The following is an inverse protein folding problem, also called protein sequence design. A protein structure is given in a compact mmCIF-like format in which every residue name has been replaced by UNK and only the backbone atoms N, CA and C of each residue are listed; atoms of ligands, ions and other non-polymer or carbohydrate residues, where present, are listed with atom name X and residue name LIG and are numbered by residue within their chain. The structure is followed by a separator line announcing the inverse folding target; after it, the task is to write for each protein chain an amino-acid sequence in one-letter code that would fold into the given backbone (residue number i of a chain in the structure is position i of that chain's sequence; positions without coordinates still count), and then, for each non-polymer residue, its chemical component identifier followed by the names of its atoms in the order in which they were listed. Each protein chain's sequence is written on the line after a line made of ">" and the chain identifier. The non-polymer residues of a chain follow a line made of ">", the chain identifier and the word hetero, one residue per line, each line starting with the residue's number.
data_IF_093633543761
#
_entry.id   IF_093633543761
#
_cell.length_a   1.000
_cell.length_b   1.000
_cell.length_c   1.000
_cell.angle_alpha   90.00
_cell.angle_beta   90.00
_cell.angle_gamma   90.00
#
_symmetry.space_group_name_H-M   'P 1'
#
loop_
_entity.id
_entity.type
_entity.pdbx_description
1 polymer ?
#
# COMPACT_ATOMS: atom_id res chain seq x y z
N UNK A 1 -8.62 -1.33 -9.56
CA UNK A 1 -8.77 -1.16 -8.32
C UNK A 1 -9.60 0.08 -8.15
N UNK A 2 -10.87 0.13 -7.71
CA UNK A 2 -11.86 0.91 -7.65
C UNK A 2 -12.09 1.48 -6.37
N UNK A 3 -12.37 0.96 -5.69
CA UNK A 3 -12.22 0.94 -4.30
C UNK A 3 -11.13 1.73 -3.33
N UNK A 4 -10.32 1.23 -3.85
CA UNK A 4 -8.83 2.23 -3.25
C UNK A 4 -8.45 3.44 -3.97
N UNK A 5 -9.20 4.29 -5.35
CA UNK A 5 -9.49 5.08 -5.81
C UNK A 5 -10.30 6.32 -4.75
N UNK A 6 -11.72 5.45 -4.52
CA UNK A 6 -12.69 6.26 -3.98
C UNK A 6 -11.95 6.44 -2.37
N UNK A 7 -11.51 5.46 -1.68
CA UNK A 7 -10.75 5.99 -0.27
C UNK A 7 -9.44 7.10 -0.61
N UNK A 8 -9.00 7.00 -1.65
CA UNK A 8 -8.10 8.10 -1.97
C UNK A 8 -8.45 9.58 -1.98
N UNK A 9 -9.43 9.28 -2.81
CA UNK A 9 -10.79 10.58 -3.13
C UNK A 9 -11.17 11.26 -1.43
N UNK A 10 -11.54 10.78 -0.77
CA UNK A 10 -11.43 11.69 0.68
C UNK A 10 -11.17 12.68 0.82
N UNK A 11 -11.58 13.89 1.59
CA UNK A 11 -11.47 14.81 1.37
C UNK A 11 -10.09 15.19 2.93
N UNK A 12 -10.94 14.40 3.82
CA UNK A 12 -9.79 14.13 5.40
C UNK A 12 -9.58 12.67 4.93
N UNK A 13 -7.92 12.67 5.30
CA UNK A 13 -7.38 11.53 5.14
C UNK A 13 -7.12 10.55 6.30
N UNK A 14 -7.63 11.27 7.75
CA UNK A 14 -8.51 10.51 8.98
C UNK A 14 -9.65 9.93 9.20
N UNK A 15 -10.47 10.12 8.14
CA UNK A 15 -11.46 9.94 8.42
C UNK A 15 -11.88 8.45 9.01
N UNK A 16 -12.19 8.61 9.95
CA UNK A 16 -12.49 7.19 10.95
C UNK A 16 -13.74 6.73 10.35
N UNK A 17 -14.97 7.29 9.68
CA UNK A 17 -15.99 6.73 9.54
C UNK A 17 -16.01 5.79 8.55
N UNK A 18 -15.02 6.03 7.50
CA UNK A 18 -14.84 5.08 6.86
C UNK A 18 -13.70 3.92 6.40
N UNK A 19 -13.86 3.08 7.83
CA UNK A 19 -13.40 2.14 8.26
C UNK A 19 -13.66 0.33 7.06
N UNK A 20 -15.27 0.64 7.08
CA UNK A 20 -15.70 -0.19 6.57
C UNK A 20 -15.24 -0.27 4.66
N UNK A 21 -14.88 1.17 4.00
CA UNK A 21 -14.32 1.17 2.76
C UNK A 21 -12.82 1.19 3.07
N UNK A 22 -12.26 1.13 3.80
CA UNK A 22 -10.80 0.85 4.14
C UNK A 22 -10.61 -1.19 4.01
N UNK A 23 -11.16 -1.46 4.30
CA UNK A 23 -11.10 -3.04 4.90
C UNK A 23 -12.11 -3.31 3.44
N UNK A 24 -12.89 -2.87 2.25
CA UNK A 24 -13.47 -3.32 1.52
C UNK A 24 -12.03 -2.89 0.29
N UNK A 25 -11.47 -2.07 0.41
CA UNK A 25 -10.69 -1.26 -0.83
C UNK A 25 -9.11 -2.45 0.11
N UNK A 26 -8.60 -2.70 1.05
CA UNK A 26 -7.63 -3.70 1.13
C UNK A 26 -7.84 -5.16 1.01
N UNK A 27 -9.19 -5.58 1.19
CA UNK A 27 -9.78 -7.02 0.48
C UNK A 27 -9.63 -6.68 -1.12
N UNK A 28 -10.14 -6.10 -1.92
CA UNK A 28 -9.94 -5.66 -3.45
C UNK A 28 -8.52 -5.59 -3.72
N UNK A 29 -7.62 -4.83 -2.92
CA UNK A 29 -5.65 -4.81 -3.18
C UNK A 29 -5.73 -6.63 -3.36
N UNK A 30 -6.11 -7.10 -1.31
CA UNK A 30 -5.47 -8.45 -1.59
C UNK A 30 -5.65 -9.57 -2.80
N UNK A 31 -6.89 -9.23 -3.34
CA UNK A 31 -7.03 -10.05 -4.42
C UNK A 31 -6.59 -9.69 -5.68
N UNK A 32 -6.17 -8.86 -6.13
CA UNK A 32 -5.24 -8.44 -7.07
C UNK A 32 -3.55 -8.99 -6.89
N UNK A 33 -3.35 -8.59 -5.17
CA UNK A 33 -2.13 -9.65 -4.80
C UNK A 33 -1.79 -10.78 -5.26
N UNK A 34 -3.18 -11.35 -4.62
CA UNK A 34 -2.24 -12.81 -5.00
C UNK A 34 -2.78 -13.46 -6.61
N UNK A 35 -3.35 -12.69 -7.18
CA UNK A 35 -3.66 -12.85 -8.52
C UNK A 35 -2.23 -12.45 -9.71
N UNK A 36 -1.61 -11.47 -8.52
CA UNK A 36 -0.41 -11.14 -9.58
C UNK A 36 0.73 -10.60 -8.65
N UNK A 37 0.72 -11.45 -7.98
CA UNK A 37 2.44 -11.96 -7.17
C UNK A 37 2.81 -13.28 -6.42
N UNK A 38 2.88 -14.15 -7.25
CA UNK A 38 3.45 -15.23 -6.63
C UNK A 38 3.95 -15.53 -4.99
N UNK A 39 4.73 -14.92 -4.78
CA UNK A 39 4.96 -15.24 -3.67
C UNK A 39 4.33 -14.90 -2.63
N UNK A 40 3.48 -13.68 -2.70
CA UNK A 40 2.14 -13.24 -1.72
C UNK A 40 1.26 -14.50 -1.85
N UNK A 41 0.73 -14.96 -3.05
CA UNK A 41 -0.26 -15.83 -2.92
C UNK A 41 0.64 -17.31 -2.13
N UNK A 42 1.55 -17.90 -2.61
CA UNK A 42 2.49 -18.97 -1.35
C UNK A 42 2.38 -18.29 0.16
N UNK A 43 2.73 -17.00 0.55
CA UNK A 43 2.08 -16.71 1.95
C UNK A 43 1.17 -16.79 2.28
N UNK A 44 -0.30 -16.32 1.56
CA UNK A 44 -2.00 -16.43 1.87
C UNK A 44 -1.83 -17.71 2.12
N UNK A 45 -1.48 -18.58 1.11
CA UNK A 45 -2.08 -19.91 0.76
C UNK A 45 -1.59 -20.66 2.12
N UNK A 46 -0.39 -20.32 2.82
CA UNK A 46 0.24 -20.96 3.58
C UNK A 46 -0.29 -20.73 5.04
N UNK A 47 -0.60 -19.05 4.76
CA UNK A 47 -1.94 -19.05 6.12
C UNK A 47 -3.40 -19.70 6.02
N UNK A 48 -3.97 -20.13 5.14
CA UNK A 48 -4.82 -20.62 4.76
C UNK A 48 -5.87 -19.85 3.65
N UNK A 49 -5.46 -18.75 3.65
CA UNK A 49 -6.12 -17.45 2.98
C UNK A 49 -6.39 -18.02 1.00
N UNK A 50 -7.08 -18.04 0.84
CA UNK A 50 -7.82 -17.86 -0.71
C UNK A 50 -8.13 -16.95 -1.31
N UNK A 51 -8.53 -15.93 -0.87
CA UNK A 51 -9.56 -14.79 -1.63
C UNK A 51 -9.83 -13.55 -0.57
N UNK A 52 -10.29 -12.97 -0.65
CA UNK A 52 -10.80 -11.70 0.40
C UNK A 52 -11.99 -11.96 0.74
N UNK A 53 -12.53 -13.05 0.55
CA UNK A 53 -13.81 -13.77 1.27
C UNK A 53 -13.09 -14.62 2.76
N UNK A 54 -12.15 -15.17 2.65
CA UNK A 54 -11.51 -15.64 4.19
C UNK A 54 -10.95 -14.14 4.97
N UNK A 55 -11.35 -12.65 4.74
CA UNK A 55 -10.87 -11.54 5.21
C UNK A 55 -12.05 -10.98 6.08
N UNK A 56 -12.70 -11.37 7.54
CA UNK A 56 -13.47 -10.37 8.33
C UNK A 56 -12.82 -9.13 8.59
N UNK A 57 -11.60 -8.91 9.11
CA UNK A 57 -11.22 -7.84 9.93
C UNK A 57 -9.70 -7.37 9.09
N UNK A 58 -9.56 -6.31 9.45
CA UNK A 58 -7.94 -5.59 8.82
C UNK A 58 -6.83 -6.80 9.66
N UNK A 59 -7.53 -7.30 10.54
CA UNK A 59 -5.97 -8.19 11.03
C UNK A 59 -6.17 -9.55 10.54
N UNK A 60 -7.12 -9.72 9.75
CA UNK A 60 -6.68 -11.42 9.04
C UNK A 60 -6.06 -10.64 8.10
N UNK A 61 -5.70 -10.03 7.47
CA UNK A 61 -5.15 -9.63 5.95
C UNK A 61 -3.56 -9.90 5.95
N UNK A 62 -2.77 -11.18 5.40
CA UNK A 62 -1.61 -11.35 5.61
C UNK A 62 -0.56 -10.20 5.39
N UNK A 63 0.38 -10.21 6.42
CA UNK A 63 1.43 -8.89 6.29
C UNK A 63 2.94 -9.34 6.33
N UNK A 64 3.29 -8.43 5.35
CA UNK A 64 4.67 -9.06 5.05
C UNK A 64 5.76 -8.69 5.60
N UNK A 65 6.43 -8.97 6.37
CA UNK A 65 7.54 -8.90 7.18
C UNK A 65 9.22 -7.96 6.64
N UNK A 66 9.27 -6.45 6.74
CA UNK A 66 10.22 -5.86 5.61
C UNK A 66 10.99 -6.51 6.00
N UNK A 67 11.72 -7.69 6.20
CA UNK A 67 13.01 -8.62 6.33
C UNK A 67 12.78 -8.99 5.03
N UNK A 68 11.40 -9.57 4.29
CA UNK A 68 11.82 -10.36 3.22
C UNK A 68 11.49 -9.78 2.09
N UNK A 69 11.39 -8.18 1.92
CA UNK A 69 11.79 -7.08 0.82
C UNK A 69 13.40 -7.16 0.16
N UNK A 70 13.89 -7.64 1.45
CA UNK A 70 15.46 -7.60 1.34
C UNK A 70 15.80 -9.17 0.51
N UNK A 71 14.84 -9.99 0.49
CA UNK A 71 15.51 -11.27 -0.03
C UNK A 71 14.44 -11.56 -1.02
N UNK A 72 13.32 -11.24 -1.09
CA UNK A 72 12.40 -11.42 -2.20
C UNK A 72 11.81 -10.36 -3.08
N UNK A 73 11.87 -10.12 -4.10
CA UNK A 73 11.19 -9.26 -4.86
C UNK A 73 9.43 -8.90 -4.80
N UNK A 74 9.07 -8.78 -3.98
CA UNK A 74 7.53 -9.09 -4.17
C UNK A 74 6.81 -7.99 -4.98
N UNK A 75 6.61 -8.29 -6.68
CA UNK A 75 6.03 -7.40 -7.81
C UNK A 75 5.08 -8.04 -8.22
N UNK A 76 3.84 -7.10 -8.24
CA UNK A 76 2.16 -7.41 -8.89
C UNK A 76 2.43 -7.26 -10.44
N UNK A 77 3.61 -7.00 -11.00
CA UNK A 77 3.72 -6.44 -12.48
C UNK A 77 4.59 -5.65 -12.96
N UNK A 78 4.21 -4.77 -14.17
CA UNK A 78 4.93 -3.81 -14.60
C UNK A 78 5.43 -2.60 -13.60
N UNK A 79 6.44 -2.51 -12.95
CA UNK A 79 6.62 -1.08 -12.04
C UNK A 79 7.36 -0.36 -13.11
N UNK A 80 7.43 1.30 -13.15
CA UNK A 80 7.98 2.19 -14.00
C UNK A 80 9.68 2.77 -12.87
N UNK A 81 9.55 2.35 -11.82
CA UNK A 81 11.01 2.95 -11.28
C UNK A 81 10.58 1.99 -9.61
N UNK A 82 11.89 2.06 -9.42
CA UNK A 82 12.19 1.36 -8.21
C UNK A 82 12.41 2.19 -7.54
N UNK A 83 12.33 1.87 -5.73
CA UNK A 83 12.88 2.79 -4.33
C UNK A 83 13.80 1.43 -3.97
N UNK A 84 14.92 2.17 -3.46
CA UNK A 84 16.02 0.73 -2.55
C UNK A 84 15.86 1.57 -1.15
N UNK A 85 15.95 0.96 -0.05
CA UNK A 85 16.32 1.35 0.81
C UNK A 85 18.03 1.51 1.37
N UNK A 86 18.47 2.70 1.81
CA UNK A 86 20.04 2.78 2.33
C UNK A 86 20.56 1.64 2.63
N UNK A 87 20.38 0.95 3.40
CA UNK A 87 20.91 -0.62 3.37
C UNK A 87 21.87 -0.36 4.84
N UNK A 88 21.88 0.45 5.75
CA UNK A 88 22.45 0.59 6.58
C UNK A 88 22.90 -0.30 7.55
N UNK A 89 22.55 -1.60 7.63
CA UNK A 89 22.66 -2.41 8.98
C UNK A 89 22.54 -3.73 8.54
N UNK A 90 22.78 -4.52 7.15
CA UNK A 90 23.20 -5.49 6.78
C UNK A 90 23.92 -5.30 5.36
N UNK A 91 23.78 -4.56 4.63
CA UNK A 91 24.41 -4.73 2.88
C UNK A 91 23.36 -4.80 2.43
N UNK A 92 22.56 -5.74 2.48
CA UNK A 92 21.30 -5.82 1.54
C UNK A 92 20.12 -5.03 1.70
N UNK A 93 20.35 -4.36 0.80
CA UNK A 93 18.49 -3.37 0.11
C UNK A 93 17.11 -3.77 -0.52
N UNK A 94 16.43 -3.27 0.28
CA UNK A 94 15.00 -3.41 0.26
C UNK A 94 14.68 -2.60 -1.50
N UNK A 95 14.00 -3.72 -2.08
CA UNK A 95 13.47 -3.16 -3.26
C UNK A 95 12.25 -3.18 -3.39
N UNK A 96 11.74 -1.57 -3.97
CA UNK A 96 10.15 -1.75 -4.07
C UNK A 96 9.84 -0.74 -5.27
N UNK A 97 8.98 -1.83 -6.22
CA UNK A 97 8.73 -1.81 -7.46
C UNK A 97 7.39 -0.19 -7.30
N UNK A 98 7.26 0.54 -7.95
CA UNK A 98 6.17 1.64 -8.08
C UNK A 98 5.57 1.43 -9.67
N UNK A 99 4.46 1.25 -9.77
CA UNK A 99 3.36 1.92 -11.34
C UNK A 99 3.96 2.99 -10.78
N UNK A 100 3.37 3.94 -12.05
CA UNK A 100 2.54 5.47 -12.40
C UNK A 100 1.82 5.47 -11.59
N UNK A 101 0.37 4.55 -11.82
CA UNK A 101 -0.66 4.93 -10.69
C UNK A 101 -0.57 5.13 -9.60
N UNK A 102 0.36 4.20 -8.87
CA UNK A 102 0.70 4.08 -7.64
C UNK A 102 1.56 5.29 -7.20
N UNK A 103 2.57 5.43 -7.88
CA UNK A 103 3.04 6.84 -7.09
C UNK A 103 2.68 8.17 -7.26
N UNK A 104 1.62 8.43 -8.46
CA UNK A 104 1.19 9.43 -8.46
C UNK A 104 -0.44 9.55 -6.93
N UNK A 105 -0.65 8.41 -6.47
CA UNK A 105 -2.03 8.17 -5.67
C UNK A 105 -1.06 8.48 -4.39
N UNK A 106 -0.02 8.21 -4.15
CA UNK A 106 1.07 8.30 -2.99
C UNK A 106 1.49 9.87 -3.05
N UNK A 107 1.85 10.43 -3.76
CA UNK A 107 1.97 12.09 -4.12
C UNK A 107 0.94 12.55 -3.30
N UNK A 108 -0.43 12.46 -4.53
CA UNK A 108 -1.67 12.97 -3.96
C UNK A 108 -1.86 13.00 -2.75
N UNK A 109 -1.74 11.64 -1.80
CA UNK A 109 -1.93 11.43 -0.22
C UNK A 109 -1.19 12.39 0.53
N UNK A 110 0.32 12.21 0.04
CA UNK A 110 1.64 13.12 0.54
C UNK A 110 0.92 14.78 1.08
N UNK A 111 0.35 15.28 -0.40
CA UNK A 111 -0.35 16.80 -0.31
C UNK A 111 -1.41 16.56 0.55
N UNK A 112 -2.26 15.89 1.04
CA UNK A 112 -3.39 16.12 1.65
C UNK A 112 -3.06 15.72 2.64
N UNK A 113 -2.04 15.04 3.60
CA UNK A 113 -1.69 14.72 4.74
C UNK A 113 -0.93 16.17 5.37
N UNK A 114 0.01 16.61 4.03
CA UNK A 114 1.00 17.70 4.40
C UNK A 114 -0.18 19.20 4.48
N UNK A 115 -1.17 19.06 3.75
CA UNK A 115 -2.35 20.50 3.80
C UNK A 115 -2.93 19.96 5.29
N UNK A 116 -3.43 19.32 5.00
CA UNK A 116 -4.50 19.09 6.80
C UNK A 116 -3.32 19.44 7.47
N UNK A 117 -1.88 18.89 7.86
CA UNK A 117 -1.38 19.43 9.02
C UNK A 117 -0.77 20.76 8.65
N UNK A 118 -0.98 21.80 7.98
CA UNK A 118 -0.77 22.74 7.67
C UNK A 118 0.72 23.18 7.35
N UNK A 119 1.55 22.28 6.91
CA UNK A 119 2.87 22.27 6.55
C UNK A 119 3.10 23.28 4.86
N UNK A 120 2.07 23.00 4.48
CA UNK A 120 1.85 23.58 3.18
C UNK A 120 0.74 24.85 3.11
N UNK A 121 1.13 26.07 3.71
CA UNK A 121 0.10 27.07 3.26
C UNK A 121 0.42 27.80 2.65
N UNK A 122 -0.33 27.89 1.47
CA UNK A 122 -0.07 29.22 0.62
C UNK A 122 -0.21 30.67 1.06
N UNK A 123 -0.84 30.87 2.15
CA UNK A 123 -0.84 31.93 2.26
C UNK A 123 0.65 32.66 2.69
N UNK A 124 1.26 33.71 1.59
CA UNK A 124 2.28 34.44 1.75
C UNK A 124 2.76 34.86 4.00
N UNK A 125 3.06 34.77 4.19
CA UNK A 125 3.50 35.00 5.36
C UNK A 125 3.63 36.81 4.95
N UNK A 126 2.77 36.98 5.77
CA UNK A 126 2.95 38.99 6.16
C UNK A 126 3.68 38.80 7.22
#
# INVERSE_FOLDING_TARGET
>A
MKLRRQLFASKDPYDGTKADLFLAACKENLDYQIAHCEDYKKICSGMGIKSSEDIKTIADIPFIPTMLFKQHRFSSGGHIFTLTSSGTSSGHKSVIGFELSAALAALRMSLKVTRYHGVISLKPCR
#
